data_IF_539520412244
#
_entry.id   IF_539520412244
#
_cell.length_a   1.000
_cell.length_b   1.000
_cell.length_c   1.000
_cell.angle_alpha   90.00
_cell.angle_beta   90.00
_cell.angle_gamma   90.00
#
_symmetry.space_group_name_H-M   'P 1'
#
loop_
_entity.id
_entity.type
_entity.pdbx_description
1 polymer ?
#
# COMPACT_ATOMS: atom_id res chain seq x y z
N UNK A 1 13.68 5.77 19.85
CA UNK A 1 12.50 5.74 18.72
C UNK A 1 12.34 4.10 18.95
N UNK A 2 11.30 3.00 19.24
CA UNK A 2 11.36 2.22 19.05
C UNK A 2 11.04 1.24 17.35
N UNK A 3 11.58 0.35 16.72
CA UNK A 3 11.53 0.16 15.69
C UNK A 3 10.23 -1.06 16.31
N UNK A 4 9.53 -1.15 14.49
CA UNK A 4 8.36 -2.03 14.89
C UNK A 4 8.46 -3.37 14.64
N UNK A 5 9.34 -4.09 14.71
CA UNK A 5 9.87 -5.60 14.55
C UNK A 5 9.79 -5.81 13.46
N UNK A 6 10.17 -5.24 11.98
CA UNK A 6 9.69 -5.44 10.61
C UNK A 6 11.28 -4.89 10.30
N UNK A 7 11.72 -6.40 9.21
CA UNK A 7 13.10 -6.72 8.34
C UNK A 7 12.43 -6.61 7.15
N UNK A 8 13.07 -6.10 6.24
CA UNK A 8 13.08 -5.89 5.14
C UNK A 8 12.25 -7.51 4.28
N UNK A 9 12.56 -8.41 5.21
CA UNK A 9 12.42 -10.41 4.52
C UNK A 9 10.45 -9.88 5.07
N UNK A 10 10.06 -8.71 5.97
CA UNK A 10 8.59 -9.07 6.54
C UNK A 10 7.66 -7.59 5.80
N UNK A 11 8.72 -7.20 4.59
CA UNK A 11 7.15 -6.24 3.78
C UNK A 11 6.32 -6.91 3.32
N UNK A 12 6.26 -8.36 3.01
CA UNK A 12 5.34 -9.22 2.63
C UNK A 12 4.00 -9.32 3.59
N UNK A 13 4.32 -9.30 4.80
CA UNK A 13 3.93 -9.76 5.46
C UNK A 13 3.04 -7.63 6.22
N UNK A 14 3.16 -6.87 5.55
CA UNK A 14 2.78 -5.88 6.02
C UNK A 14 1.11 -5.66 4.69
N UNK A 15 0.60 -4.20 4.87
CA UNK A 15 -0.10 -4.11 4.02
C UNK A 15 -0.04 -2.97 3.42
N UNK A 16 -0.27 -2.31 2.12
CA UNK A 16 0.37 -0.98 1.78
C UNK A 16 -0.33 -0.45 0.58
N UNK A 17 -0.67 1.02 0.83
CA UNK A 17 -1.43 1.77 0.08
C UNK A 17 -0.43 2.70 -0.48
N UNK A 18 -0.28 3.03 -1.66
CA UNK A 18 0.63 3.89 -2.23
C UNK A 18 -0.19 4.64 -3.33
N UNK A 19 0.27 5.92 -3.21
CA UNK A 19 -0.32 6.98 -4.41
C UNK A 19 0.35 6.97 -5.11
N UNK A 20 -0.55 6.71 -6.50
CA UNK A 20 0.02 6.09 -7.91
C UNK A 20 0.14 7.34 -8.66
N UNK A 21 1.49 8.18 -8.58
CA UNK A 21 1.71 9.35 -9.34
C UNK A 21 1.90 9.14 -11.03
N UNK A 22 2.22 7.49 -11.45
CA UNK A 22 2.38 6.50 -12.41
C UNK A 22 2.62 5.54 -12.29
N UNK A 23 2.47 4.51 -13.06
CA UNK A 23 3.03 3.10 -12.92
C UNK A 23 4.26 3.50 -12.78
N UNK A 24 5.31 4.05 -13.15
CA UNK A 24 6.63 3.71 -12.79
C UNK A 24 6.84 3.81 -11.44
N UNK A 25 6.42 4.61 -10.52
CA UNK A 25 6.50 4.64 -8.75
C UNK A 25 5.84 3.18 -8.32
N UNK A 26 4.99 2.72 -8.83
CA UNK A 26 4.62 1.17 -8.81
C UNK A 26 5.64 0.12 -8.62
N UNK A 27 5.90 0.10 -9.85
CA UNK A 27 6.95 -0.75 -10.37
C UNK A 27 8.26 -0.58 -9.90
N UNK A 28 8.91 0.54 -9.50
CA UNK A 28 9.95 0.76 -9.08
C UNK A 28 10.12 0.41 -7.15
N UNK A 29 8.83 0.35 -6.73
CA UNK A 29 8.48 0.14 -5.71
C UNK A 29 8.44 -1.11 -4.95
N UNK A 30 7.87 -1.79 -6.05
CA UNK A 30 7.53 -3.39 -6.00
C UNK A 30 8.70 -4.32 -6.32
N UNK A 31 9.39 -4.16 -7.27
CA UNK A 31 11.18 -3.54 -7.99
C UNK A 31 12.12 -4.29 -6.51
N UNK A 32 12.28 -3.11 -6.24
CA UNK A 32 12.74 -2.53 -4.58
C UNK A 32 12.76 -2.68 -3.45
N UNK A 33 11.17 -3.44 -3.27
CA UNK A 33 11.36 -4.06 -1.80
C UNK A 33 10.33 -5.39 -2.20
N UNK A 34 11.29 -5.98 -3.37
CA UNK A 34 10.95 -7.54 -3.39
C UNK A 34 9.33 -7.62 -3.00
N UNK A 35 8.05 -6.93 -3.13
CA UNK A 35 7.28 -6.99 -2.93
C UNK A 35 6.52 -8.54 -3.89
N UNK A 36 5.53 -9.04 -3.49
CA UNK A 36 4.13 -9.70 -4.08
C UNK A 36 3.68 -8.93 -4.73
N UNK A 37 3.55 -9.79 -6.38
CA UNK A 37 2.50 -8.46 -7.11
C UNK A 37 1.27 -7.71 -6.61
N UNK A 38 1.04 -8.64 -5.97
CA UNK A 38 -0.61 -8.69 -5.10
C UNK A 38 -0.79 -7.42 -3.70
N UNK A 39 0.73 -7.23 -3.55
CA UNK A 39 0.33 -5.85 -2.59
C UNK A 39 0.58 -4.55 -2.88
N UNK A 40 0.37 -4.72 -4.17
CA UNK A 40 0.19 -2.49 -4.81
C UNK A 40 -1.34 -2.73 -5.68
N UNK A 41 -2.30 -4.25 -5.99
CA UNK A 41 -3.22 -4.40 -6.07
C UNK A 41 -4.16 -3.22 -6.22
N UNK A 42 -4.20 -2.38 -5.05
CA UNK A 42 -5.57 -1.56 -4.81
C UNK A 42 -5.04 -0.57 -5.42
N UNK A 43 -3.53 -0.13 -5.10
CA UNK A 43 -2.84 1.27 -6.00
C UNK A 43 -3.03 0.93 -7.40
N UNK A 44 -2.84 0.04 -8.03
CA UNK A 44 -2.78 -0.42 -9.29
C UNK A 44 -4.14 0.29 -10.11
N UNK A 45 -5.26 -1.01 -9.26
CA UNK A 45 -6.59 -0.77 -9.03
C UNK A 45 -6.96 1.00 -9.67
N UNK A 46 -6.68 1.41 -8.67
CA UNK A 46 -7.12 3.17 -8.80
C UNK A 46 -6.55 4.15 -9.74
N UNK A 47 -5.33 3.53 -10.22
CA UNK A 47 -4.43 4.20 -11.08
C UNK A 47 -4.92 3.89 -12.09
N UNK A 48 -5.55 2.73 -12.55
CA UNK A 48 -6.19 2.07 -13.58
C UNK A 48 -7.63 2.58 -14.41
N UNK A 49 -8.67 2.66 -12.91
CA UNK A 49 -9.63 3.44 -13.01
C UNK A 49 -10.02 4.73 -12.71
N UNK A 50 -9.25 5.43 -12.30
CA UNK A 50 -9.14 6.87 -11.80
C UNK A 50 -7.87 7.61 -12.24
N UNK A 51 -7.24 7.33 -12.73
CA UNK A 51 -5.28 7.56 -13.08
C UNK A 51 -4.88 8.73 -12.25
N UNK A 52 -4.02 9.54 -12.17
CA UNK A 52 -3.69 10.24 -11.39
C UNK A 52 -4.23 11.67 -10.88
N UNK A 53 -5.74 11.58 -10.29
CA UNK A 53 -6.35 12.49 -9.25
C UNK A 53 -6.11 13.22 -8.59
N UNK A 54 -3.99 13.39 -8.60
CA UNK A 54 -3.61 14.48 -7.46
C UNK A 54 -3.87 13.71 -5.90
N UNK A 55 -3.64 14.34 -4.59
CA UNK A 55 -4.40 13.40 -3.38
C UNK A 55 -4.79 13.36 -4.02
N UNK A 56 -6.41 13.14 -4.19
CA UNK A 56 -7.34 12.42 -3.72
C UNK A 56 -7.42 10.56 -4.63
N UNK A 57 -6.43 10.46 -5.17
CA UNK A 57 -6.01 9.00 -5.63
C UNK A 57 -5.84 7.72 -4.30
N UNK A 58 -5.27 8.74 -3.59
CA UNK A 58 -4.98 7.84 -1.74
C UNK A 58 -5.83 7.07 -1.33
N UNK A 59 -7.30 7.87 -1.53
CA UNK A 59 -8.56 7.62 -1.19
C UNK A 59 -9.10 6.67 -2.13
N UNK A 60 -9.01 6.43 -2.90
CA UNK A 60 -9.61 5.38 -3.85
C UNK A 60 -8.55 4.22 -3.60
N UNK A 61 -7.34 4.51 -3.29
CA UNK A 61 -6.63 3.01 -2.85
C UNK A 61 -6.77 2.53 -1.67
N UNK A 62 -7.46 3.26 -0.46
CA UNK A 62 -7.75 2.67 0.39
C UNK A 62 -9.15 2.73 0.53
N UNK A 63 -10.12 2.69 -0.55
CA UNK A 63 -11.27 2.22 -0.60
C UNK A 63 -11.05 1.11 -1.28
N UNK A 64 -9.84 0.67 -2.18
CA UNK A 64 -10.02 -0.88 -2.56
C UNK A 64 -9.21 -1.42 -2.24
N UNK A 65 -8.53 -1.33 -1.10
CA UNK A 65 -7.70 -2.24 0.13
C UNK A 65 -9.09 -2.84 0.69
N UNK A 66 -9.68 -1.83 1.28
CA UNK A 66 -11.15 -1.84 2.09
C UNK A 66 -11.91 -3.20 1.75
N UNK A 67 -12.08 -2.89 0.43
CA UNK A 67 -13.11 -4.05 -0.51
C UNK A 67 -12.20 -5.30 -0.79
N UNK A 68 -10.78 -5.47 -1.07
CA UNK A 68 -10.15 -6.69 -1.08
C UNK A 68 -9.83 -7.05 0.40
N UNK A 69 -9.66 -6.62 1.67
CA UNK A 69 -9.88 -7.01 2.58
C UNK A 69 -11.28 -7.75 3.14
N UNK A 70 -12.20 -7.00 2.85
CA UNK A 70 -13.61 -7.70 3.18
C UNK A 70 -14.30 -9.04 2.04
N UNK A 71 -13.13 -9.26 1.63
CA UNK A 71 -13.41 -10.16 0.58
C UNK A 71 -12.48 -11.66 1.15
N UNK A 72 -11.43 -11.29 1.29
CA UNK A 72 -10.53 -12.69 2.04
C UNK A 72 -10.90 -13.07 2.87
N UNK A 73 -10.69 -14.39 3.06
CA UNK A 73 -11.58 -15.42 4.04
C UNK A 73 -10.21 -15.14 5.20
N UNK A 74 -10.54 -15.30 6.54
CA UNK A 74 -9.88 -15.12 7.31
C UNK A 74 -8.67 -15.90 7.87
N UNK A 75 -8.36 -17.17 7.00
CA UNK A 75 -7.46 -18.26 7.19
C UNK A 75 -6.62 -17.58 6.43
N UNK A 76 -6.71 -16.75 4.92
CA UNK A 76 -5.75 -16.09 4.28
C UNK A 76 -5.00 -14.70 4.59
N UNK A 77 -5.98 -14.17 5.63
CA UNK A 77 -5.80 -12.72 6.66
C UNK A 77 -4.57 -12.93 6.75
N UNK A 78 -3.74 -13.62 6.92
CA UNK A 78 -2.59 -13.76 7.86
C UNK A 78 -1.71 -12.66 7.99
N UNK A 79 -2.13 -12.02 9.45
CA UNK A 79 -1.41 -10.74 10.16
C UNK A 79 -0.92 -9.43 9.46
N UNK A 80 -1.54 -9.23 8.02
CA UNK A 80 -1.59 -7.78 7.77
C UNK A 80 -2.20 -6.59 8.92
N UNK A 81 -1.74 -6.87 9.70
CA UNK A 81 -2.19 -5.94 11.13
C UNK A 81 -1.18 -4.64 10.99
N UNK A 82 -0.21 -4.39 10.59
CA UNK A 82 0.63 -3.22 10.10
C UNK A 82 0.73 -3.18 8.20
N UNK A 83 0.69 -1.75 8.59
CA UNK A 83 0.93 -1.29 7.23
C UNK A 83 1.59 -0.05 6.69
N UNK A 84 1.58 0.45 5.27
CA UNK A 84 2.24 1.51 5.18
C UNK A 84 1.21 2.47 4.17
N UNK A 85 1.42 3.45 4.22
CA UNK A 85 0.46 4.32 3.43
C UNK A 85 1.72 5.19 3.18
N UNK A 86 1.62 5.32 1.89
CA UNK A 86 2.83 6.23 0.88
C UNK A 86 2.39 7.30 0.16
N UNK A 87 2.82 8.20 -0.25
CA UNK A 87 2.65 9.43 -0.85
C UNK A 87 3.99 10.22 -1.27
N UNK A 88 4.10 10.19 -2.72
CA UNK A 88 5.58 11.23 -3.58
C UNK A 88 4.58 12.72 -4.01
N UNK A 89 5.22 13.94 -3.65
CA UNK A 89 4.87 15.11 -3.88
C UNK A 89 5.92 15.47 -4.88
N UNK A 90 5.77 17.17 -5.50
CA UNK A 90 6.41 17.67 -5.79
C UNK A 90 7.36 18.37 -4.91
N UNK A 91 8.58 18.87 -5.34
CA UNK A 91 9.91 18.82 -4.62
C UNK A 91 11.28 18.36 -4.53
N UNK A 92 11.66 16.89 -4.40
CA UNK A 92 10.15 15.68 -4.23
C UNK A 92 10.37 15.30 -2.92
N UNK A 93 8.91 15.18 -2.27
CA UNK A 93 8.66 15.07 -0.76
C UNK A 93 8.16 13.63 -1.06
N UNK A 94 8.61 12.94 -0.12
CA UNK A 94 7.81 11.96 0.16
C UNK A 94 7.13 11.84 1.65
N UNK A 95 6.11 11.63 1.43
CA UNK A 95 4.78 11.26 2.67
C UNK A 95 5.00 9.36 3.31
N UNK A 96 5.00 9.02 4.24
CA UNK A 96 4.99 8.09 5.09
C UNK A 96 4.03 7.90 5.93
N UNK A 97 2.69 7.48 6.52
CA UNK A 97 1.82 6.83 7.39
C UNK A 97 2.30 5.18 8.03
N UNK A 98 2.93 5.02 8.91
CA UNK A 98 2.78 3.71 9.33
C UNK A 98 1.19 3.52 10.23
N UNK A 99 0.85 2.50 9.74
CA UNK A 99 -0.88 2.19 9.89
C UNK A 99 -1.21 0.97 10.90
N UNK A 100 -2.24 0.88 11.73
CA UNK A 100 -2.78 -0.60 12.41
C UNK A 100 -3.61 -0.40 11.90
N UNK A 101 -4.35 -1.88 11.32
CA UNK A 101 -5.60 -2.65 11.10
C UNK A 101 -6.04 -3.06 12.78
N UNK A 102 -7.21 -2.28 13.03
CA UNK A 102 -8.04 -2.62 14.28
C UNK A 102 -9.10 -3.48 13.91
N UNK A 103 -8.67 -4.18 12.96
CA UNK A 103 -10.12 -5.07 12.69
C UNK A 103 -9.65 -6.67 12.27
N UNK A 104 -8.04 -6.49 12.55
CA UNK A 104 -7.76 -8.38 12.52
C UNK A 104 -8.05 -8.57 14.30
#
# INVERSE_FOLDING_TARGET
MGSAGYSEKDFNKLFWAVHPGGPAILNRLEKKLELLPEKLNASRRALTDYGNASSNTIVYVLEYMLEEAKNMKKDEQGHNEWGLILAFGPGITFEGILTRNLTV
#
